data_IF_711270834364
#
_entry.id   IF_711270834364
#
_cell.length_a   1.000
_cell.length_b   1.000
_cell.length_c   1.000
_cell.angle_alpha   90.00
_cell.angle_beta   90.00
_cell.angle_gamma   90.00
#
_symmetry.space_group_name_H-M   'P 1'
#
loop_
_entity.id
_entity.type
_entity.pdbx_description
1 polymer ?
#
# COMPACT_ATOMS: atom_id res chain seq x y z
N UNK A 1 13.81 -33.88 5.73
CA UNK A 1 12.45 -33.35 5.13
C UNK A 1 11.72 -32.60 5.45
N UNK A 2 12.05 -31.09 5.06
CA UNK A 2 11.59 -29.76 5.33
C UNK A 2 9.63 -29.84 5.08
N UNK A 3 8.99 -30.03 6.13
CA UNK A 3 7.51 -29.66 6.29
C UNK A 3 7.43 -28.38 5.72
N UNK A 4 7.43 -28.17 4.35
CA UNK A 4 6.54 -26.67 3.58
C UNK A 4 5.34 -26.84 4.32
N UNK A 5 5.10 -25.53 5.20
CA UNK A 5 4.01 -25.55 5.54
C UNK A 5 2.75 -25.03 4.71
N UNK A 6 1.38 -25.81 4.59
CA UNK A 6 0.91 -25.17 4.02
C UNK A 6 0.73 -23.39 3.74
N UNK A 7 1.53 -22.74 2.99
CA UNK A 7 1.33 -21.37 2.28
C UNK A 7 -0.38 -21.26 2.00
N UNK A 8 -0.66 -21.13 3.47
CA UNK A 8 -2.49 -19.67 3.03
C UNK A 8 -2.16 -18.60 2.49
N UNK A 9 -3.17 -19.07 1.17
CA UNK A 9 -2.82 -17.64 0.14
C UNK A 9 -3.31 -16.87 1.16
N UNK A 10 -2.86 -15.41 1.07
CA UNK A 10 -3.15 -13.83 1.55
C UNK A 10 -3.57 -13.59 0.44
N UNK A 11 -4.99 -13.51 0.11
CA UNK A 11 -5.95 -13.02 -0.98
C UNK A 11 -5.88 -11.39 -0.56
N UNK A 12 -5.65 -10.98 -1.48
CA UNK A 12 -5.94 -9.28 -1.20
C UNK A 12 -7.81 -8.50 -2.15
N UNK A 13 -8.22 -8.48 -1.55
CA UNK A 13 -9.43 -7.90 -2.50
C UNK A 13 -9.58 -6.35 -2.63
N UNK A 14 -9.06 -5.87 -4.03
CA UNK A 14 -9.31 -4.32 -3.88
C UNK A 14 -10.18 -3.99 -5.61
N UNK A 15 -10.17 -2.59 -5.18
CA UNK A 15 -10.49 -2.29 -6.51
C UNK A 15 -10.05 -2.02 -7.86
N UNK A 16 -10.05 -1.73 -9.25
CA UNK A 16 -9.30 -1.85 -10.38
C UNK A 16 -8.29 -1.05 -10.36
N UNK A 17 -8.85 0.57 -9.94
CA UNK A 17 -7.77 1.13 -9.70
C UNK A 17 -6.71 1.27 -8.71
N UNK A 18 -7.16 0.90 -7.39
CA UNK A 18 -6.21 0.47 -6.28
C UNK A 18 -5.60 -0.76 -6.83
N UNK A 19 -5.55 -1.40 -7.32
CA UNK A 19 -4.71 -2.22 -7.94
C UNK A 19 -3.83 -2.24 -9.36
N UNK A 20 -3.86 -1.11 -10.30
CA UNK A 20 -3.62 -0.59 -10.88
C UNK A 20 -2.24 0.53 -10.21
N UNK A 21 -2.50 1.15 -8.96
CA UNK A 21 -1.72 2.10 -8.36
C UNK A 21 -0.43 0.83 -7.94
N UNK A 22 -1.05 -0.31 -7.25
CA UNK A 22 0.17 -1.07 -6.75
C UNK A 22 1.02 -2.05 -7.99
N UNK A 23 0.44 -2.06 -9.06
CA UNK A 23 0.97 -2.48 -10.29
C UNK A 23 2.13 -1.83 -10.83
N UNK A 24 1.52 -0.57 -10.98
CA UNK A 24 2.68 0.91 -11.10
C UNK A 24 3.60 1.00 -10.27
N UNK A 25 3.69 0.87 -8.91
CA UNK A 25 4.62 1.10 -7.88
C UNK A 25 5.25 0.04 -7.59
N UNK A 26 5.22 -1.34 -8.26
CA UNK A 26 5.57 -2.65 -7.88
C UNK A 26 6.57 -2.62 -9.64
N UNK A 27 6.16 -1.83 -10.25
CA UNK A 27 6.73 -2.09 -11.84
C UNK A 27 8.46 -2.44 -11.87
N UNK A 28 9.36 -1.43 -10.92
CA UNK A 28 10.46 -1.66 -11.05
C UNK A 28 11.12 -2.64 -9.64
N UNK A 29 10.73 -3.45 -9.32
CA UNK A 29 11.49 -3.96 -8.16
C UNK A 29 10.87 -3.84 -6.97
N UNK A 30 9.95 -2.90 -6.39
CA UNK A 30 9.17 -2.85 -5.42
C UNK A 30 8.33 -4.08 -4.79
N UNK A 31 8.28 -4.78 -3.96
CA UNK A 31 7.43 -6.21 -3.50
C UNK A 31 6.01 -5.63 -2.37
N UNK A 32 5.13 -6.00 -2.95
CA UNK A 32 4.06 -6.36 -1.69
C UNK A 32 4.58 -7.76 -0.88
N UNK A 33 4.36 -7.28 0.42
CA UNK A 33 4.76 -8.26 1.42
C UNK A 33 3.73 -8.26 2.80
N UNK A 34 3.11 -9.84 3.08
CA UNK A 34 2.29 -9.55 4.23
C UNK A 34 3.36 -9.63 5.53
N UNK A 35 3.20 -9.01 6.31
CA UNK A 35 3.46 -8.93 7.61
C UNK A 35 2.31 -9.22 9.03
N UNK A 36 2.56 -10.24 9.72
CA UNK A 36 2.21 -10.64 10.57
C UNK A 36 2.00 -9.96 12.01
N UNK A 37 1.08 -9.47 12.38
CA UNK A 37 1.72 -8.65 13.59
C UNK A 37 0.38 -9.26 14.57
N UNK A 38 0.99 -9.83 15.40
CA UNK A 38 0.19 -10.87 16.90
C UNK A 38 0.97 -10.18 18.24
N UNK A 39 -0.15 -9.94 19.04
CA UNK A 39 0.38 -9.75 20.16
C UNK A 39 0.15 -10.62 21.44
N UNK A 40 0.06 -10.49 22.88
CA UNK A 40 -0.13 -11.48 23.81
C UNK A 40 -1.68 -11.29 23.79
N UNK A 41 -2.19 -9.99 23.20
CA UNK A 41 -3.80 -10.04 23.25
C UNK A 41 -4.59 -10.71 22.27
N UNK A 42 -3.77 -10.42 21.05
CA UNK A 42 -4.11 -11.14 19.69
C UNK A 42 -3.01 -12.74 19.25
N UNK A 43 -2.64 -13.87 19.86
CA UNK A 43 -2.11 -14.84 19.18
C UNK A 43 -2.21 -15.01 17.48
N UNK A 44 -3.51 -15.09 17.40
CA UNK A 44 -3.77 -15.12 16.19
C UNK A 44 -2.81 -14.57 15.24
N UNK A 45 -3.29 -13.00 15.64
CA UNK A 45 -2.53 -12.06 14.99
C UNK A 45 -2.74 -11.83 13.75
N UNK A 46 -2.98 -10.74 13.37
CA UNK A 46 -3.20 -10.12 11.71
C UNK A 46 -2.70 -9.78 11.05
N UNK A 47 -2.80 -10.69 9.96
CA UNK A 47 -1.73 -10.25 8.21
C UNK A 47 -2.27 -9.70 7.64
N UNK A 48 -1.70 -8.20 7.30
CA UNK A 48 -2.02 -7.52 6.42
C UNK A 48 -0.46 -6.96 5.60
N UNK A 49 -0.59 -6.76 3.98
CA UNK A 49 0.12 -6.44 2.76
C UNK A 49 0.89 -4.99 3.21
N UNK A 50 1.46 -4.82 2.85
CA UNK A 50 2.75 -3.84 2.98
C UNK A 50 3.64 -3.35 1.55
N UNK A 51 3.85 -2.43 1.08
CA UNK A 51 4.77 -1.65 0.15
C UNK A 51 6.36 -2.35 0.78
N UNK A 52 6.82 -2.86 0.57
CA UNK A 52 8.57 -3.03 0.86
C UNK A 52 9.42 -1.99 -0.47
N UNK A 53 10.08 -1.49 -0.31
CA UNK A 53 11.51 -1.03 -1.20
C UNK A 53 12.40 -2.07 -1.00
N UNK A 54 13.17 -1.91 -2.60
CA UNK A 54 14.22 -2.79 -3.21
C UNK A 54 15.75 -2.94 -2.48
N UNK A 55 15.53 -1.08 -2.35
CA UNK A 55 16.71 -0.56 -1.91
C UNK A 55 16.62 0.09 -0.21
N UNK A 56 15.48 0.19 0.35
CA UNK A 56 14.76 0.86 1.41
C UNK A 56 14.20 -0.47 2.44
N UNK A 57 14.53 -1.53 2.46
CA UNK A 57 13.65 -2.47 3.49
C UNK A 57 13.24 -2.52 4.51
N UNK A 58 13.78 -1.25 5.18
CA UNK A 58 13.65 -0.98 6.37
C UNK A 58 12.27 0.31 6.61
N UNK A 59 12.11 1.10 4.83
CA UNK A 59 11.39 1.73 4.87
C UNK A 59 9.52 0.96 4.52
N UNK A 60 8.92 0.92 4.88
CA UNK A 60 7.61 0.05 3.64
C UNK A 60 6.32 0.53 4.55
N UNK A 61 5.44 0.71 3.67
CA UNK A 61 4.44 1.22 3.72
C UNK A 61 3.28 0.28 3.80
N UNK A 62 2.00 0.44 4.79
CA UNK A 62 0.78 -0.84 4.61
C UNK A 62 0.04 -0.34 3.19
N UNK A 63 -0.36 -1.05 2.62
CA UNK A 63 -1.34 -0.86 1.24
C UNK A 63 -2.48 0.19 1.39
N UNK A 64 -2.92 -0.46 2.59
CA UNK A 64 -4.41 0.29 3.16
C UNK A 64 -4.37 1.57 3.29
N UNK A 65 -2.86 2.22 3.82
CA UNK A 65 -2.50 3.77 3.68
C UNK A 65 -1.79 4.45 2.28
N UNK A 66 -1.50 3.50 1.58
CA UNK A 66 -1.62 4.00 -0.04
C UNK A 66 -3.09 4.69 -0.38
N UNK A 67 -4.13 3.41 -0.52
CA UNK A 67 -5.06 2.91 -0.79
C UNK A 67 -5.93 4.17 -0.14
N UNK A 68 -6.31 4.76 1.06
CA UNK A 68 -6.81 5.77 1.44
C UNK A 68 -6.13 7.16 1.60
N UNK A 69 -4.51 7.27 0.68
CA UNK A 69 -4.54 8.83 0.84
C UNK A 69 -3.70 8.88 2.28
N UNK A 70 -3.63 7.87 3.24
CA UNK A 70 -3.41 8.36 4.81
C UNK A 70 -2.11 9.12 4.55
N UNK A 71 -2.42 10.83 5.35
CA UNK A 71 -1.19 11.17 5.19
C UNK A 71 -0.45 11.13 7.10
N UNK A 72 0.22 12.35 7.30
CA UNK A 72 0.92 12.28 8.61
C UNK A 72 -0.02 12.44 9.39
N UNK A 73 0.44 11.37 10.92
CA UNK A 73 -0.69 11.18 11.76
C UNK A 73 -2.08 10.86 11.41
N UNK A 74 -2.14 10.09 10.36
CA UNK A 74 -3.41 9.44 9.71
C UNK A 74 -2.87 7.94 10.14
N UNK A 75 -3.81 7.07 10.82
CA UNK A 75 -3.61 5.52 10.86
C UNK A 75 -4.50 4.78 10.07
N UNK A 76 -4.88 4.01 9.54
CA UNK A 76 -6.00 3.22 8.83
C UNK A 76 -6.37 2.26 10.00
N UNK A 77 -7.91 1.69 9.88
CA UNK A 77 -8.45 1.06 10.81
C UNK A 77 -9.19 -0.02 9.28
N UNK A 78 -8.69 -0.77 9.75
CA UNK A 78 -9.01 -2.26 8.99
C UNK A 78 -10.00 -2.92 9.48
N UNK A 79 -11.03 -3.40 9.03
CA UNK A 79 -12.16 -4.62 9.34
C UNK A 79 -11.65 -5.86 10.07
N UNK A 80 -12.64 -6.93 9.89
CA UNK A 80 -11.99 -8.38 10.50
C UNK A 80 -11.43 -9.10 9.24
N UNK A 81 -11.48 -8.93 7.85
CA UNK A 81 -11.06 -9.36 6.82
C UNK A 81 -10.07 -8.40 6.14
N UNK A 82 -8.39 -8.55 6.74
CA UNK A 82 -7.28 -7.97 6.75
C UNK A 82 -6.72 -8.21 5.53
N UNK A 83 -7.25 -8.86 4.39
CA UNK A 83 -7.31 -8.83 3.12
C UNK A 83 -7.65 -8.06 2.57
N UNK A 84 -9.14 -7.91 2.71
CA UNK A 84 -10.15 -7.11 1.51
C UNK A 84 -9.79 -5.23 2.07
N UNK A 85 -9.12 -4.99 1.27
CA UNK A 85 -8.37 -3.39 1.13
C UNK A 85 -9.53 -2.07 0.22
N UNK A 86 -10.56 -2.70 0.52
CA UNK A 86 -11.81 -1.48 -0.92
C UNK A 86 -11.76 -0.40 0.20
N UNK A 87 -11.75 1.00 -0.32
CA UNK A 87 -12.13 2.08 0.32
C UNK A 87 -13.20 1.84 1.30
N UNK A 88 -14.38 1.70 1.16
CA UNK A 88 -15.29 1.33 1.76
C UNK A 88 -15.53 0.95 2.82
N UNK A 89 -14.85 0.29 3.37
CA UNK A 89 -14.06 -1.21 4.35
C UNK A 89 -12.84 -0.38 5.14
N UNK A 90 -12.41 0.52 4.94
CA UNK A 90 -11.46 1.28 5.63
C UNK A 90 -11.60 2.69 5.84
N UNK A 91 -11.52 3.09 7.05
CA UNK A 91 -11.36 4.58 7.34
C UNK A 91 -10.01 4.85 8.27
N UNK A 92 -9.98 6.25 7.95
CA UNK A 92 -9.18 6.78 8.66
C UNK A 92 -9.11 7.30 10.18
N UNK A 93 -8.01 6.94 10.63
CA UNK A 93 -7.91 7.68 12.40
C UNK A 93 -7.00 8.60 12.45
N UNK A 94 -7.45 9.51 12.86
CA UNK A 94 -6.83 10.65 13.43
C UNK A 94 -6.18 10.14 14.47
N UNK A 95 -4.73 11.10 15.07
CA UNK A 95 -3.79 10.76 16.08
C UNK A 95 -3.48 9.24 16.05
N UNK A 96 -2.95 9.08 14.92
CA UNK A 96 -1.94 8.13 14.64
C UNK A 96 -0.13 8.11 14.83
N UNK A 97 0.17 6.85 15.70
CA UNK A 97 1.33 7.07 15.26
C UNK A 97 2.28 7.11 13.79
N UNK A 98 2.06 6.93 13.05
CA UNK A 98 2.60 7.42 11.70
C UNK A 98 2.76 8.67 11.14
N UNK A 99 4.10 8.79 11.13
CA UNK A 99 4.91 10.38 10.74
C UNK A 99 4.79 10.70 8.81
N UNK A 100 4.65 9.87 8.51
CA UNK A 100 4.95 9.98 6.88
C UNK A 100 3.75 9.78 5.67
N UNK A 101 3.55 10.95 4.77
CA UNK A 101 2.42 10.47 3.92
C UNK A 101 2.81 9.19 3.13
N UNK A 102 1.37 8.65 3.00
CA UNK A 102 1.91 7.49 2.40
C UNK A 102 2.00 7.09 1.05
N UNK A 103 1.44 7.84 -0.30
CA UNK A 103 2.05 8.13 -1.00
C UNK A 103 2.68 8.97 -1.52
N UNK A 104 2.86 9.77 -0.95
CA UNK A 104 4.54 10.46 -1.25
C UNK A 104 6.04 9.78 -0.69
N UNK A 105 6.11 8.74 -0.02
CA UNK A 105 6.64 7.85 0.44
C UNK A 105 6.93 6.91 -0.74
N UNK A 106 5.67 6.10 -1.03
CA UNK A 106 5.60 5.19 -2.07
C UNK A 106 5.76 6.00 -3.55
N UNK A 107 5.55 6.84 -3.99
CA UNK A 107 5.87 7.46 -5.20
C UNK A 107 7.48 7.77 -5.13
N UNK A 108 7.90 8.40 -4.43
CA UNK A 108 9.59 8.89 -4.07
C UNK A 108 9.98 7.35 -4.20
N UNK A 109 10.19 6.53 -3.85
CA UNK A 109 10.58 5.22 -3.18
C UNK A 109 10.65 4.40 -5.08
N UNK A 110 9.64 4.34 -5.77
CA UNK A 110 9.53 3.81 -6.89
C UNK A 110 9.92 4.78 -8.05
N UNK A 111 9.64 6.50 -8.10
CA UNK A 111 10.69 7.23 -9.19
C UNK A 111 12.44 6.86 -8.89
N UNK A 112 12.66 6.42 -7.65
CA UNK A 112 14.26 6.04 -7.38
C UNK A 112 14.66 5.19 -8.01
N UNK A 113 13.49 3.93 -8.38
CA UNK A 113 13.96 2.64 -8.85
C UNK A 113 13.77 3.06 -10.67
N UNK A 114 12.35 3.83 -11.15
CA UNK A 114 12.66 4.19 -12.23
C UNK A 114 13.85 4.75 -12.85
N UNK A 115 14.25 5.77 -12.27
CA UNK A 115 15.65 6.22 -12.32
C UNK A 115 16.87 5.24 -12.90
N UNK A 116 16.83 4.24 -11.84
CA UNK A 116 17.85 3.21 -12.20
C UNK A 116 17.65 2.42 -13.33
N UNK A 117 16.67 1.90 -13.59
CA UNK A 117 15.86 1.00 -14.54
C UNK A 117 16.18 1.93 -15.85
N UNK A 118 16.66 3.30 -15.96
CA UNK A 118 16.83 4.09 -16.84
C UNK A 118 15.03 4.46 -17.77
N UNK A 119 14.38 4.19 -16.82
CA UNK A 119 12.78 4.43 -17.57
C UNK A 119 12.59 6.04 -17.75
N UNK A 120 11.52 6.26 -18.25
CA UNK A 120 11.17 7.59 -18.60
C UNK A 120 10.46 7.97 -17.40
N UNK A 121 11.01 9.01 -16.41
CA UNK A 121 10.62 9.12 -14.88
C UNK A 121 9.55 10.02 -15.35
N UNK A 122 9.55 10.91 -16.21
CA UNK A 122 8.32 11.91 -16.01
C UNK A 122 7.31 11.09 -16.80
N UNK A 123 6.78 9.98 -17.83
CA UNK A 123 6.29 9.52 -17.87
C UNK A 123 5.71 8.58 -16.73
N UNK A 124 6.34 8.08 -15.78
CA UNK A 124 6.29 7.11 -14.90
C UNK A 124 5.88 7.97 -13.80
N UNK A 125 5.87 9.05 -13.94
CA UNK A 125 5.59 10.31 -12.58
C UNK A 125 3.62 10.54 -12.96
N UNK A 126 3.56 10.80 -14.10
CA UNK A 126 2.34 11.03 -14.77
C UNK A 126 1.35 10.38 -14.47
N UNK A 127 1.84 9.07 -15.13
CA UNK A 127 0.97 7.73 -15.03
C UNK A 127 0.42 7.36 -13.78
N UNK A 128 1.82 7.68 -12.53
CA UNK A 128 1.14 7.07 -11.09
C UNK A 128 0.44 8.54 -10.81
N UNK A 129 0.36 9.68 -11.01
CA UNK A 129 -0.52 10.62 -10.69
C UNK A 129 -1.69 10.64 -11.26
N UNK A 130 -1.89 9.80 -12.49
CA UNK A 130 -3.07 9.43 -13.14
C UNK A 130 -3.95 8.99 -12.15
N UNK A 131 -3.02 7.47 -12.02
CA UNK A 131 -3.94 6.56 -11.29
C UNK A 131 -4.46 6.59 -10.16
N UNK A 132 -4.24 7.79 -9.13
CA UNK A 132 -3.82 8.64 -8.22
C UNK A 132 -5.21 9.15 -8.32
N UNK A 133 -5.65 10.10 -9.24
CA UNK A 133 -6.23 10.96 -9.33
C UNK A 133 -7.67 9.81 -9.55
N UNK A 134 -7.57 9.01 -10.55
CA UNK A 134 -8.53 8.42 -11.08
C UNK A 134 -9.13 7.17 -10.13
N UNK A 135 -8.38 6.98 -8.91
CA UNK A 135 -8.48 5.72 -7.86
C UNK A 135 -9.68 7.46 -6.91
N UNK A 136 -8.93 8.21 -6.75
CA UNK A 136 -9.92 8.90 -5.44
C UNK A 136 -11.01 9.93 -6.46
N UNK A 137 -10.92 9.93 -6.97
CA UNK A 137 -12.73 10.13 -8.32
C UNK A 137 -13.10 9.17 -7.72
N UNK A 138 -12.84 8.31 -8.28
CA UNK A 138 -14.01 7.01 -8.22
C UNK A 138 -13.96 6.29 -6.85
N UNK A 139 -13.61 6.76 -5.79
CA UNK A 139 -13.55 5.78 -4.39
C UNK A 139 -13.46 6.42 -3.18
N UNK A 140 -12.64 7.49 -3.37
CA UNK A 140 -12.60 8.52 -2.16
C UNK A 140 -13.60 9.32 -1.93
N UNK A 141 -14.24 9.76 -3.40
CA UNK A 141 -15.09 10.84 -3.42
C UNK A 141 -14.72 12.39 -3.46
N UNK A 142 -13.17 12.10 -3.39
CA UNK A 142 -12.59 13.68 -3.09
C UNK A 142 -12.38 13.99 -4.99
N UNK A 143 -12.82 14.69 -5.05
CA UNK A 143 -13.10 15.63 -6.48
C UNK A 143 -13.19 17.26 -6.05
N UNK A 144 -11.78 17.48 -5.37
CA UNK A 144 -12.07 19.14 -4.97
C UNK A 144 -10.71 19.25 -5.19
N UNK A 145 -10.25 19.78 -6.39
CA UNK A 145 -9.20 20.52 -6.83
C UNK A 145 -9.68 21.82 -6.79
#
# INVERSE_FOLDING_TARGET
>A
MVRVGAIKPVVMTLHVPSAGILFELTRFGNSITTNRNSSSRDPAGRIYPKLTFADHPKDTMPVSRIVLAAGPHQSVRMGEDTGDLRPSLLSLQGAGKPTKDAREVATRHSVELAHRAAADVHAYERNLHALFLLHDELLLGTAGY
#
